data_IF_096631572619
#
_entry.id   IF_096631572619
#
_cell.length_a   1.000
_cell.length_b   1.000
_cell.length_c   1.000
_cell.angle_alpha   90.00
_cell.angle_beta   90.00
_cell.angle_gamma   90.00
#
_symmetry.space_group_name_H-M   'P 1'
#
loop_
_entity.id
_entity.type
_entity.pdbx_description
1 polymer ?
#
# COMPACT_ATOMS: atom_id res chain seq x y z
N UNK A 1 0.51 0.04 -17.53
CA UNK A 1 -0.88 -0.64 -16.49
C UNK A 1 -0.15 -1.82 -15.58
N UNK A 2 -0.32 -1.82 -14.30
CA UNK A 2 -0.47 -3.05 -13.29
C UNK A 2 -1.27 -4.09 -13.73
N UNK A 3 -1.06 -5.27 -13.59
CA UNK A 3 -1.65 -6.50 -13.49
C UNK A 3 -1.78 -6.97 -11.84
N UNK A 4 -3.09 -7.40 -11.47
CA UNK A 4 -3.81 -7.53 -9.91
C UNK A 4 -4.75 -8.50 -9.67
N UNK A 5 -4.31 -9.90 -9.70
CA UNK A 5 -5.21 -10.95 -9.48
C UNK A 5 -5.97 -11.12 -10.97
N UNK A 6 -5.49 -11.00 -11.96
CA UNK A 6 -6.04 -11.41 -13.43
C UNK A 6 -6.85 -10.05 -13.63
N UNK A 7 -7.10 -8.62 -12.71
CA UNK A 7 -6.93 -7.08 -13.56
C UNK A 7 -6.11 -6.32 -13.80
N UNK A 8 -6.09 -5.56 -15.03
CA UNK A 8 -5.71 -5.03 -15.77
C UNK A 8 -5.52 -3.51 -15.28
N UNK A 9 -4.87 -2.61 -14.56
CA UNK A 9 -5.29 -1.30 -14.16
C UNK A 9 -4.59 0.01 -14.63
N UNK A 10 -4.69 0.57 -15.37
CA UNK A 10 -4.66 2.15 -15.99
C UNK A 10 -4.31 2.80 -14.64
N UNK A 11 -2.90 2.85 -14.09
CA UNK A 11 -2.56 4.40 -13.13
C UNK A 11 -0.79 4.74 -14.22
N UNK A 12 -0.58 5.75 -13.44
CA UNK A 12 0.29 6.77 -13.52
C UNK A 12 0.96 6.66 -12.46
N UNK A 13 2.56 6.46 -12.58
CA UNK A 13 3.79 6.62 -11.41
C UNK A 13 4.17 7.55 -11.57
N UNK A 14 4.31 7.42 -9.96
CA UNK A 14 5.66 8.44 -9.44
C UNK A 14 6.94 7.71 -9.19
N UNK A 15 7.96 8.31 -10.14
CA UNK A 15 9.61 7.32 -9.91
C UNK A 15 9.81 8.13 -8.49
N UNK A 16 10.32 7.40 -8.03
CA UNK A 16 11.36 7.99 -6.48
C UNK A 16 12.18 7.23 -6.85
N UNK A 17 13.31 7.59 -7.08
CA UNK A 17 14.72 7.32 -7.60
C UNK A 17 15.47 6.56 -6.90
N UNK A 18 15.13 7.04 -5.14
CA UNK A 18 15.65 6.67 -4.00
C UNK A 18 15.24 5.75 -3.11
N UNK A 19 13.92 5.41 -3.46
CA UNK A 19 12.67 4.42 -3.01
C UNK A 19 13.62 3.02 -2.40
N UNK A 20 13.82 2.47 -1.27
CA UNK A 20 14.40 1.59 -1.04
C UNK A 20 13.71 0.33 -1.29
N UNK A 21 14.10 -0.59 -1.43
CA UNK A 21 13.61 -1.91 -1.64
C UNK A 21 12.50 -1.92 -3.49
N UNK A 22 12.49 -1.13 -4.15
CA UNK A 22 11.39 -0.78 -5.44
C UNK A 22 10.37 -0.95 -4.67
N UNK A 23 9.85 -0.54 -3.50
CA UNK A 23 8.70 -1.17 -2.83
C UNK A 23 7.74 0.31 -3.73
N UNK A 24 6.48 -0.39 -4.16
CA UNK A 24 5.75 0.89 -5.24
C UNK A 24 4.55 0.78 -3.78
N UNK A 25 4.47 2.48 -3.75
CA UNK A 25 3.21 2.78 -2.97
C UNK A 25 1.66 3.07 -3.66
N UNK A 26 0.85 2.59 -3.20
CA UNK A 26 -0.29 2.56 -4.10
C UNK A 26 -1.37 3.83 -3.76
N UNK A 27 -1.18 5.01 -4.04
CA UNK A 27 -2.42 6.00 -3.65
C UNK A 27 -4.01 5.50 -3.76
N UNK A 28 -4.83 6.10 -3.04
CA UNK A 28 -5.91 6.35 -3.15
C UNK A 28 -6.85 6.07 -4.28
N UNK A 29 -6.14 6.89 -5.40
CA UNK A 29 -6.23 7.26 -6.53
C UNK A 29 -6.50 5.67 -7.44
N UNK A 30 -4.85 4.80 -7.18
CA UNK A 30 -5.12 3.33 -7.49
C UNK A 30 -6.06 2.74 -6.98
N UNK A 31 -6.60 2.53 -5.48
CA UNK A 31 -7.14 1.89 -4.63
C UNK A 31 -8.49 2.25 -5.32
N UNK A 32 -9.04 3.40 -5.30
CA UNK A 32 -10.20 3.35 -6.36
C UNK A 32 -10.95 3.04 -7.76
N UNK A 33 -9.48 3.36 -8.90
CA UNK A 33 -9.51 2.97 -10.09
C UNK A 33 -9.68 1.61 -10.06
N UNK A 34 -8.87 0.78 -9.50
CA UNK A 34 -8.85 -0.80 -9.12
C UNK A 34 -10.04 -0.99 -8.68
N UNK A 35 -11.05 -0.30 -7.81
CA UNK A 35 -11.97 -0.74 -7.08
C UNK A 35 -11.83 -1.57 -6.01
N UNK A 36 -10.65 -1.58 -5.45
CA UNK A 36 -9.95 -2.07 -4.04
C UNK A 36 -10.53 -1.91 -2.62
N UNK A 37 -10.98 -2.47 -1.68
CA UNK A 37 -11.57 -2.68 -0.59
C UNK A 37 -10.64 -2.97 0.84
N UNK A 38 -10.19 -2.49 1.46
CA UNK A 38 -9.14 -2.60 2.45
C UNK A 38 -9.92 -2.58 4.20
N UNK A 39 -9.85 -4.15 4.20
CA UNK A 39 -10.13 -4.68 5.32
C UNK A 39 -9.63 -4.83 6.76
N UNK A 40 -8.95 -3.42 7.14
CA UNK A 40 -7.78 -3.48 8.11
C UNK A 40 -8.11 -4.37 9.44
N UNK A 41 -9.17 -4.67 9.43
CA UNK A 41 -9.31 -5.12 10.51
C UNK A 41 -9.45 -6.83 10.82
N UNK A 42 -9.64 -6.96 9.50
CA UNK A 42 -9.41 -8.81 9.04
C UNK A 42 -8.62 -8.85 8.32
N UNK A 43 -7.29 -8.14 7.99
CA UNK A 43 -5.98 -8.36 7.55
C UNK A 43 -6.31 -8.59 6.00
N UNK A 44 -6.86 -8.08 5.27
CA UNK A 44 -7.34 -8.26 3.88
C UNK A 44 -7.83 -7.30 2.80
N UNK A 45 -8.18 -7.56 1.88
CA UNK A 45 -8.46 -6.69 0.73
C UNK A 45 -8.94 -7.77 -0.25
N UNK A 46 -10.12 -7.13 -0.46
CA UNK A 46 -10.88 -7.60 -1.55
C UNK A 46 -11.13 -6.26 -3.09
N UNK A 47 -11.64 -7.02 -4.02
CA UNK A 47 -12.56 -5.93 -4.97
C UNK A 47 -13.96 -5.69 -4.34
N UNK A 48 -14.67 -4.26 -5.32
CA UNK A 48 -15.81 -4.31 -4.36
C UNK A 48 -16.82 -5.03 -5.25
N UNK A 49 -16.85 -5.65 -6.26
CA UNK A 49 -17.78 -6.10 -6.80
C UNK A 49 -17.48 -7.67 -7.03
N UNK A 50 -16.93 -8.32 -6.07
CA UNK A 50 -16.16 -9.69 -5.48
C UNK A 50 -15.84 -9.53 -4.11
N UNK A 51 -17.00 -9.21 -3.10
CA UNK A 51 -16.57 -8.95 -1.50
C UNK A 51 -16.18 -10.79 -0.96
N UNK A 52 -16.87 -11.64 -1.42
CA UNK A 52 -16.76 -12.79 -1.08
C UNK A 52 -15.41 -14.16 -1.26
N UNK A 53 -14.71 -13.46 -2.42
CA UNK A 53 -13.33 -13.39 -2.26
C UNK A 53 -12.08 -12.67 -1.85
N UNK A 54 -11.71 -12.98 -0.76
CA UNK A 54 -10.71 -11.75 0.33
C UNK A 54 -9.46 -12.49 -0.03
N UNK A 55 -8.25 -11.58 0.03
CA UNK A 55 -7.11 -11.93 -0.65
C UNK A 55 -6.45 -11.26 0.95
N UNK A 56 -5.29 -12.40 1.75
CA UNK A 56 -4.84 -11.69 3.15
C UNK A 56 -3.56 -10.77 2.54
N UNK A 57 -3.28 -9.46 3.27
CA UNK A 57 -2.18 -8.43 3.37
C UNK A 57 -1.12 -9.60 3.38
N UNK A 58 -0.11 -8.47 2.57
CA UNK A 58 1.32 -8.98 2.40
C UNK A 58 1.59 -9.33 3.68
N UNK A 59 2.82 -10.59 4.46
CA UNK A 59 3.43 -10.43 4.82
C UNK A 59 4.43 -9.72 4.93
N UNK A 60 4.93 -8.72 6.51
CA UNK A 60 6.21 -7.79 6.12
C UNK A 60 7.27 -9.04 6.11
N UNK A 61 8.05 -8.93 4.74
CA UNK A 61 9.03 -9.09 4.32
C UNK A 61 10.24 -9.05 5.28
N UNK A 62 11.15 -10.00 6.07
CA UNK A 62 11.74 -9.30 6.89
C UNK A 62 12.91 -8.61 6.64
N UNK A 63 13.01 -7.40 6.36
CA UNK A 63 13.53 -6.29 6.06
C UNK A 63 14.69 -6.38 7.32
N UNK A 64 15.81 -6.37 7.35
CA UNK A 64 16.82 -6.71 8.11
C UNK A 64 16.66 -5.25 9.09
N UNK A 65 16.26 -5.47 10.40
CA UNK A 65 15.78 -4.15 11.71
C UNK A 65 16.87 -3.41 10.97
N UNK A 66 15.92 -2.30 11.08
CA UNK A 66 16.19 -1.05 10.79
C UNK A 66 16.06 -0.28 12.16
N UNK A 67 15.79 -0.82 12.72
CA UNK A 67 15.92 -0.69 14.23
C UNK A 67 17.08 0.45 14.97
N UNK A 68 17.57 0.65 14.02
CA UNK A 68 18.68 1.68 14.62
C UNK A 68 18.17 3.66 13.83
N UNK A 69 17.07 3.34 13.54
CA UNK A 69 16.69 4.49 12.41
C UNK A 69 15.71 5.15 12.49
N UNK A 70 14.41 4.37 13.33
CA UNK A 70 13.52 5.25 13.28
C UNK A 70 13.13 5.83 14.77
N UNK A 71 14.42 6.62 14.62
CA UNK A 71 14.40 7.59 16.03
C UNK A 71 14.45 8.55 15.37
N UNK A 72 14.18 8.88 14.15
CA UNK A 72 14.32 10.30 13.09
C UNK A 72 12.65 10.03 12.06
N UNK A 73 11.69 9.41 12.10
CA UNK A 73 10.30 9.72 11.79
C UNK A 73 9.39 9.74 12.94
N UNK A 74 9.08 10.39 14.11
CA UNK A 74 7.74 10.95 14.38
C UNK A 74 7.06 11.79 13.78
N UNK A 75 6.20 11.71 12.44
CA UNK A 75 5.54 12.48 12.48
C UNK A 75 4.49 13.49 12.93
N UNK A 76 5.57 14.63 13.35
CA UNK A 76 4.44 15.16 14.63
C UNK A 76 3.78 16.17 14.02
N UNK A 77 2.32 16.31 13.96
CA UNK A 77 1.63 16.67 13.48
C UNK A 77 1.58 18.31 14.22
N UNK A 78 2.27 19.41 13.86
CA UNK A 78 2.34 20.83 14.83
C UNK A 78 0.63 21.03 14.20
N UNK A 79 -0.43 21.29 15.39
CA UNK A 79 -1.59 21.83 15.80
C UNK A 79 -1.06 23.41 15.31
N UNK A 80 -1.48 23.87 14.80
CA UNK A 80 -1.32 25.47 14.27
C UNK A 80 -2.30 26.18 15.01
N UNK A 81 -1.77 27.18 15.66
CA UNK A 81 -2.22 28.29 16.27
C UNK A 81 -2.83 29.40 15.85
#
# INVERSE_FOLDING_TARGET
MIEIEGRSVLTRFIILPKAKGNRTLLGTDFLSSAGLILDVKNACWYFWDNPTHKYPFGEELDIPSIAEKMSSYTCQLREGE
#
